data_IF_503221869526
#
_entry.id   IF_503221869526
#
_cell.length_a   1.000
_cell.length_b   1.000
_cell.length_c   1.000
_cell.angle_alpha   90.00
_cell.angle_beta   90.00
_cell.angle_gamma   90.00
#
_symmetry.space_group_name_H-M   'P 1'
#
loop_
_entity.id
_entity.type
_entity.pdbx_description
1 polymer ?
#
# COMPACT_ATOMS: atom_id res chain seq x y z
N UNK A 1 25.56 10.31 8.88
CA UNK A 1 26.33 10.98 8.01
C UNK A 1 27.47 9.71 7.47
N UNK A 2 27.70 9.62 5.71
CA UNK A 2 28.60 8.85 5.61
C UNK A 2 29.93 8.73 6.70
N UNK A 3 30.37 7.48 6.38
CA UNK A 3 31.61 7.54 7.18
C UNK A 3 33.19 8.35 7.40
N UNK A 4 33.25 8.82 7.88
CA UNK A 4 34.64 9.43 7.59
C UNK A 4 35.70 9.35 6.72
N UNK A 5 36.12 10.18 5.71
CA UNK A 5 36.26 10.35 4.73
C UNK A 5 35.70 9.67 3.83
N UNK A 6 34.67 9.42 3.35
CA UNK A 6 33.88 8.64 2.29
C UNK A 6 33.80 9.74 1.02
N UNK A 7 34.01 9.52 0.30
CA UNK A 7 33.63 10.35 -1.23
C UNK A 7 32.37 10.26 -1.29
N UNK A 8 31.67 11.42 -1.31
CA UNK A 8 30.24 11.58 -1.15
C UNK A 8 30.21 11.51 -2.80
N UNK A 9 30.84 12.22 -3.55
CA UNK A 9 30.33 11.75 -5.47
C UNK A 9 30.42 10.57 -5.66
N UNK A 10 31.47 10.15 -5.24
CA UNK A 10 31.59 8.33 -6.11
C UNK A 10 30.22 7.47 -5.00
N UNK A 11 29.84 7.63 -3.82
CA UNK A 11 28.56 7.44 -3.06
C UNK A 11 27.47 7.63 -3.68
N UNK A 12 27.45 8.90 -4.43
CA UNK A 12 26.03 9.66 -4.63
C UNK A 12 26.13 8.88 -6.68
N UNK A 13 27.01 9.39 -7.06
CA UNK A 13 26.92 8.33 -8.58
C UNK A 13 26.71 7.04 -8.46
N UNK A 14 27.12 5.46 -7.57
CA UNK A 14 27.44 4.71 -7.54
C UNK A 14 25.54 4.27 -6.92
N UNK A 15 24.91 4.86 -6.27
CA UNK A 15 23.66 5.18 -5.93
C UNK A 15 22.60 5.57 -7.09
N UNK A 16 22.96 6.62 -7.37
CA UNK A 16 21.93 6.67 -8.94
C UNK A 16 22.29 5.87 -10.03
N UNK A 17 23.23 5.32 -10.45
CA UNK A 17 23.64 4.71 -11.57
C UNK A 17 23.10 3.09 -11.37
N UNK A 18 22.80 2.57 -9.57
CA UNK A 18 22.31 1.12 -9.09
C UNK A 18 21.29 0.64 -10.44
N UNK A 19 21.68 -0.78 -11.19
CA UNK A 19 20.66 -1.05 -12.54
C UNK A 19 19.80 -2.00 -11.53
N UNK A 20 18.11 -1.67 -11.88
CA UNK A 20 17.38 -2.24 -11.10
C UNK A 20 16.43 -1.90 -10.26
N UNK A 21 17.53 -0.40 -9.34
CA UNK A 21 16.88 0.20 -8.21
C UNK A 21 16.87 1.81 -8.84
N UNK A 22 17.63 2.29 -8.72
CA UNK A 22 17.73 3.65 -9.35
C UNK A 22 18.43 4.16 -11.11
N UNK A 23 19.03 3.65 -11.29
CA UNK A 23 19.22 4.05 -12.93
C UNK A 23 18.02 4.82 -13.59
N UNK A 24 16.97 4.00 -13.37
CA UNK A 24 15.54 4.57 -14.16
C UNK A 24 14.84 5.25 -13.61
N UNK A 25 15.74 6.13 -12.89
CA UNK A 25 14.68 7.00 -11.80
C UNK A 25 15.52 8.84 -11.61
N UNK A 26 14.68 9.25 -11.48
CA UNK A 26 15.39 10.48 -10.94
C UNK A 26 15.44 10.99 -9.71
N UNK A 27 16.90 10.15 -9.32
CA UNK A 27 17.40 9.88 -7.96
C UNK A 27 17.95 10.99 -7.36
N UNK A 28 17.36 11.82 -5.63
CA UNK A 28 17.84 12.81 -5.61
C UNK A 28 18.62 12.10 -4.36
N UNK A 29 20.02 12.29 -3.73
CA UNK A 29 21.03 12.09 -2.75
C UNK A 29 20.89 13.12 -1.14
N UNK A 30 20.31 12.67 -0.48
CA UNK A 30 20.80 13.59 0.95
C UNK A 30 21.74 13.32 1.84
N UNK A 31 22.73 14.08 2.23
CA UNK A 31 23.63 13.05 2.87
C UNK A 31 23.14 14.31 4.61
N UNK A 32 22.70 13.12 5.60
CA UNK A 32 22.41 13.86 6.96
C UNK A 32 22.36 12.86 7.96
N UNK A 33 22.57 13.94 9.33
CA UNK A 33 23.39 12.94 10.50
C UNK A 33 22.25 11.66 10.83
N UNK A 34 22.89 10.86 11.78
CA UNK A 34 22.40 9.88 12.44
C UNK A 34 21.05 10.27 13.36
N UNK A 35 21.09 11.45 14.29
CA UNK A 35 19.96 12.38 14.62
C UNK A 35 18.75 12.60 14.06
N UNK A 36 19.39 12.57 12.82
CA UNK A 36 17.67 13.30 11.75
C UNK A 36 17.50 12.12 11.43
N UNK A 37 18.48 11.49 10.83
CA UNK A 37 17.56 9.86 10.15
C UNK A 37 16.79 9.35 11.55
N UNK A 38 17.33 8.94 12.71
CA UNK A 38 16.12 8.60 13.62
C UNK A 38 15.37 9.46 14.41
N UNK A 39 15.11 11.21 13.96
CA UNK A 39 14.22 11.64 14.29
C UNK A 39 12.34 11.47 13.16
N UNK A 40 13.52 11.62 11.58
CA UNK A 40 12.33 12.26 10.91
C UNK A 40 12.25 11.01 9.95
N UNK A 41 13.25 10.12 9.85
CA UNK A 41 13.12 8.67 9.15
C UNK A 41 12.61 7.27 9.55
N UNK A 42 12.35 7.43 10.87
CA UNK A 42 12.08 6.08 11.60
C UNK A 42 10.95 5.55 11.27
N UNK A 43 10.09 6.46 10.56
CA UNK A 43 8.45 5.87 10.39
C UNK A 43 8.66 4.75 9.20
N UNK A 44 7.64 4.51 9.15
CA UNK A 44 7.30 2.95 7.75
C UNK A 44 5.44 4.31 6.87
N UNK A 45 5.79 5.45 6.65
CA UNK A 45 4.83 5.70 6.11
C UNK A 45 4.40 5.21 4.79
N UNK A 46 3.25 4.71 4.34
CA UNK A 46 3.28 4.80 2.56
C UNK A 46 1.90 5.30 2.31
N UNK A 47 2.24 5.59 0.51
CA UNK A 47 0.20 5.22 0.35
C UNK A 47 0.68 4.96 -1.23
N UNK A 48 -0.14 5.76 -2.04
CA UNK A 48 -0.73 5.52 -3.04
C UNK A 48 -1.95 5.93 -4.00
N UNK A 49 -1.69 6.18 -5.59
CA UNK A 49 -3.35 5.86 -6.22
C UNK A 49 -3.74 5.18 -7.08
N UNK A 50 -5.00 4.69 -7.19
CA UNK A 50 -5.07 3.62 -8.05
C UNK A 50 -6.29 4.44 -8.86
N UNK A 51 -6.20 4.86 -10.51
CA UNK A 51 -6.75 5.94 -10.99
C UNK A 51 -7.31 4.70 -12.09
N UNK A 52 -8.56 5.14 -12.50
CA UNK A 52 -9.46 4.93 -13.97
C UNK A 52 -10.13 5.52 -14.48
N UNK A 53 -9.36 6.25 -15.50
CA UNK A 53 -10.49 7.35 -16.24
C UNK A 53 -10.67 6.48 -17.77
N UNK A 54 -12.28 7.25 -17.62
CA UNK A 54 -12.52 6.46 -18.83
C UNK A 54 -13.43 7.61 -19.86
N UNK A 55 -14.38 7.29 -21.05
CA UNK A 55 -15.51 7.70 -21.60
C UNK A 55 -15.94 6.81 -21.85
N UNK A 56 -17.94 7.60 -22.12
CA UNK A 56 -18.76 6.70 -22.01
C UNK A 56 -19.60 7.92 -22.91
N UNK A 57 -20.94 6.91 -23.75
CA UNK A 57 -21.61 7.43 -24.58
C UNK A 57 -20.52 8.67 -25.73
N UNK A 58 -21.77 9.93 -26.04
CA UNK A 58 -21.14 10.83 -26.77
C UNK A 58 -19.88 11.75 -25.87
N UNK A 59 -18.45 11.09 -25.69
CA UNK A 59 -17.61 11.37 -25.33
C UNK A 59 -17.27 11.73 -24.10
N UNK A 60 -18.30 11.88 -22.82
CA UNK A 60 -18.85 11.87 -21.62
C UNK A 60 -17.53 11.42 -20.92
N UNK A 61 -16.69 11.65 -19.94
CA UNK A 61 -15.21 11.76 -19.08
C UNK A 61 -15.83 11.25 -17.76
N UNK A 62 -15.25 9.94 -17.66
CA UNK A 62 -15.20 9.34 -16.70
C UNK A 62 -13.94 9.18 -15.37
N UNK A 63 -13.93 9.48 -14.51
CA UNK A 63 -12.94 9.09 -13.42
C UNK A 63 -13.16 8.40 -12.31
N UNK A 64 -12.60 7.19 -11.72
CA UNK A 64 -12.48 6.29 -10.48
C UNK A 64 -11.29 7.03 -10.04
N UNK A 65 -11.32 7.33 -8.32
CA UNK A 65 -9.90 7.28 -7.81
C UNK A 65 -10.10 6.73 -6.50
N UNK A 66 -8.96 5.88 -6.15
CA UNK A 66 -8.67 4.99 -4.80
C UNK A 66 -7.41 5.59 -3.96
N UNK A 67 -7.36 6.46 -2.94
CA UNK A 67 -6.04 6.21 -2.50
C UNK A 67 -5.82 5.85 -1.06
N UNK A 68 -4.46 5.21 -0.61
CA UNK A 68 -4.27 5.21 0.89
C UNK A 68 -3.19 6.25 1.25
N UNK A 69 -3.51 7.05 2.13
CA UNK A 69 -2.70 7.72 3.19
C UNK A 69 -2.11 7.03 4.61
N UNK A 70 -1.37 6.36 4.80
CA UNK A 70 -0.91 5.64 5.72
C UNK A 70 0.17 5.79 6.62
N UNK A 71 0.52 6.29 7.85
CA UNK A 71 1.14 6.45 9.23
C UNK A 71 2.24 4.92 8.90
N UNK A 72 1.62 3.97 8.88
CA UNK A 72 2.40 2.38 8.84
C UNK A 72 1.25 1.79 8.32
N UNK A 73 2.87 1.14 7.08
CA UNK A 73 2.29 0.42 6.06
C UNK A 73 2.17 -1.30 6.89
N UNK A 74 2.87 -1.47 7.75
CA UNK A 74 2.80 -2.36 8.36
C UNK A 74 1.28 -3.00 9.00
N UNK A 75 1.30 -1.97 10.04
CA UNK A 75 -0.10 -1.60 10.32
C UNK A 75 -1.64 -2.09 9.66
N UNK A 76 -1.43 -1.10 8.43
CA UNK A 76 -2.16 -1.34 7.90
C UNK A 76 -2.83 -2.10 6.93
N UNK A 77 -1.76 -3.06 6.99
CA UNK A 77 -1.63 -4.40 6.04
C UNK A 77 -2.04 -5.60 7.09
N UNK A 78 -1.56 -5.27 8.28
CA UNK A 78 -1.79 -6.38 9.11
C UNK A 78 -3.80 -6.27 9.44
N UNK A 79 -4.29 -4.85 9.72
CA UNK A 79 -5.84 -4.28 9.81
C UNK A 79 -5.99 -5.20 8.76
N UNK A 80 -5.89 -5.02 7.17
CA UNK A 80 -6.25 -5.93 6.24
C UNK A 80 -6.71 -7.47 6.32
N UNK A 81 -5.38 -7.53 6.96
CA UNK A 81 -5.17 -9.71 7.02
C UNK A 81 -6.01 -9.86 8.08
N UNK A 82 -6.35 -9.18 9.27
CA UNK A 82 -7.19 -9.42 10.29
C UNK A 82 -8.69 -9.67 9.82
N UNK A 83 -9.20 -9.10 8.43
CA UNK A 83 -10.30 -8.66 7.88
C UNK A 83 -10.61 -9.81 7.33
N UNK A 84 -9.40 -10.36 6.23
CA UNK A 84 -9.27 -11.24 5.54
C UNK A 84 -9.06 -12.97 6.13
N UNK A 85 -8.78 -13.22 7.17
CA UNK A 85 -9.29 -13.67 8.61
C UNK A 85 -10.45 -14.14 8.46
N UNK A 86 -11.15 -13.10 9.23
CA UNK A 86 -12.60 -13.48 9.72
C UNK A 86 -13.65 -13.94 7.90
N UNK A 87 -13.03 -13.38 6.95
CA UNK A 87 -13.69 -14.12 5.65
C UNK A 87 -13.22 -15.51 5.31
N UNK A 88 -11.96 -15.96 5.54
CA UNK A 88 -11.37 -17.37 5.21
C UNK A 88 -12.51 -18.20 6.50
N UNK A 89 -12.75 -17.86 7.59
CA UNK A 89 -13.42 -18.46 8.64
C UNK A 89 -14.52 -18.68 8.26
N UNK A 90 -15.37 -17.98 7.56
CA UNK A 90 -16.62 -17.97 7.33
C UNK A 90 -17.07 -19.09 6.27
N UNK A 91 -15.95 -18.70 5.06
CA UNK A 91 -16.19 -19.54 4.05
C UNK A 91 -16.02 -21.25 4.58
N UNK A 92 -15.13 -21.08 5.31
CA UNK A 92 -14.93 -22.70 6.38
C UNK A 92 -16.00 -23.14 6.85
N UNK A 93 -16.56 -22.76 7.38
CA UNK A 93 -17.58 -22.90 7.97
C UNK A 93 -18.86 -23.22 7.35
N UNK A 94 -18.68 -22.55 5.85
CA UNK A 94 -19.50 -23.15 4.40
C UNK A 94 -19.59 -24.31 3.99
N UNK A 95 -17.78 -24.88 4.09
CA UNK A 95 -16.88 -26.33 3.78
C UNK A 95 -16.65 -25.67 2.36
N UNK A 96 -16.48 -24.62 2.27
CA UNK A 96 -15.13 -23.91 0.80
C UNK A 96 -13.87 -24.36 1.50
N UNK A 97 -13.35 -24.84 0.53
CA UNK A 97 -11.80 -25.31 0.27
C UNK A 97 -10.91 -24.46 -0.78
N UNK A 98 -9.78 -24.83 -0.44
CA UNK A 98 -9.10 -24.16 -1.99
C UNK A 98 -8.16 -23.22 -1.75
N UNK A 99 -7.32 -22.49 -2.16
CA UNK A 99 -6.73 -20.72 -2.31
C UNK A 99 -7.88 -20.06 -2.76
N UNK A 100 -7.79 -18.74 -2.34
CA UNK A 100 -8.90 -17.71 -2.66
C UNK A 100 -7.82 -16.61 -3.20
N UNK A 101 -8.27 -15.57 -3.69
CA UNK A 101 -7.85 -14.25 -3.41
C UNK A 101 -8.64 -12.88 -3.38
N UNK A 102 -8.15 -11.69 -3.22
CA UNK A 102 -9.14 -10.57 -3.10
C UNK A 102 -10.00 -10.39 -3.75
N UNK A 103 -10.33 -11.32 -5.08
CA UNK A 103 -11.61 -11.15 -5.90
C UNK A 103 -12.18 -12.14 -5.89
N UNK A 104 -12.31 -12.99 -5.07
CA UNK A 104 -13.32 -14.19 -5.00
C UNK A 104 -14.15 -14.36 -3.58
N UNK A 105 -13.91 -12.86 -2.62
CA UNK A 105 -13.75 -12.53 -1.93
C UNK A 105 -15.61 -11.43 -1.22
N UNK A 106 -16.90 -11.84 -1.06
CA UNK A 106 -17.18 -10.44 -1.37
C UNK A 106 -17.11 -9.65 0.35
N UNK A 107 -16.84 -8.34 -0.28
CA UNK A 107 -16.97 -7.33 1.34
C UNK A 107 -17.91 -8.05 2.41
N UNK A 108 -19.16 -8.46 1.90
CA UNK A 108 -19.70 -8.48 3.42
C UNK A 108 -18.78 -9.79 4.62
N UNK A 109 -18.03 -10.96 4.00
CA UNK A 109 -17.49 -11.81 4.56
C UNK A 109 -16.72 -11.09 5.60
N UNK A 110 -16.08 -9.75 5.26
CA UNK A 110 -15.48 -9.21 5.91
C UNK A 110 -15.34 -8.11 7.17
N UNK A 111 -17.06 -8.01 6.89
CA UNK A 111 -17.58 -7.27 8.47
C UNK A 111 -18.27 -8.35 9.96
N UNK A 112 -18.00 -7.73 11.26
CA UNK A 112 -18.92 -8.93 12.09
C UNK A 112 -19.90 -9.06 11.78
N UNK A 113 -20.40 -7.54 11.30
CA UNK A 113 -21.74 -7.53 11.26
C UNK A 113 -22.80 -8.56 10.38
N UNK A 114 -23.69 -8.94 10.96
CA UNK A 114 -24.97 -9.53 10.04
C UNK A 114 -25.11 -8.71 8.62
N UNK A 115 -25.68 -10.22 7.38
CA UNK A 115 -26.10 -9.42 6.74
C UNK A 115 -26.83 -8.05 5.94
N UNK A 116 -28.48 -8.12 7.71
CA UNK A 116 -29.02 -7.37 7.54
C UNK A 116 -29.04 -6.04 8.51
N UNK A 117 -27.59 -5.99 9.34
CA UNK A 117 -26.99 -4.88 9.63
C UNK A 117 -26.31 -4.06 8.29
N UNK A 118 -25.48 -4.88 7.97
CA UNK A 118 -25.08 -4.20 7.05
C UNK A 118 -25.95 -3.17 5.96
N UNK A 119 -26.96 -4.26 5.07
CA UNK A 119 -27.66 -3.39 4.47
C UNK A 119 -28.93 -2.33 5.34
N UNK A 120 -28.59 -1.99 6.67
CA UNK A 120 -29.60 -1.39 7.32
C UNK A 120 -28.25 0.35 7.72
N UNK A 121 -27.47 -0.71 7.96
CA UNK A 121 -26.51 0.42 8.16
C UNK A 121 -25.18 1.36 6.86
N UNK A 122 -25.09 1.15 5.80
CA UNK A 122 -23.93 0.77 4.77
C UNK A 122 -24.21 0.78 3.56
N UNK A 123 -25.35 0.78 3.52
CA UNK A 123 -26.47 0.78 1.99
C UNK A 123 -27.45 1.51 2.28
#
# INVERSE_FOLDING_TARGET
MPEEGADLEQIKNEIKNMPNYFSDYNTTVNFITEEDLKENHSGIPHGGFVIRTGVTGENTKQRMELSLDLGSNPEFTSSVLVAYARAAYRMSKEGQSGARTVLDIPFSYLSPKSGEQLRKELL
#
